data_IF_848420689555
#
_entry.id   IF_848420689555
#
_cell.length_a   1.000
_cell.length_b   1.000
_cell.length_c   1.000
_cell.angle_alpha   90.00
_cell.angle_beta   90.00
_cell.angle_gamma   90.00
#
_symmetry.space_group_name_H-M   'P 1'
#
loop_
_entity.id
_entity.type
_entity.pdbx_description
1 polymer ?
#
# COMPACT_ATOMS: atom_id res chain seq x y z
N UNK A 1 22.24 -24.80 25.14
CA UNK A 1 22.17 -24.25 23.66
C UNK A 1 20.42 -24.00 23.55
N UNK A 2 20.01 -23.73 24.56
CA UNK A 2 18.74 -23.79 24.67
C UNK A 2 17.94 -22.89 25.61
N UNK A 3 17.87 -21.51 25.18
CA UNK A 3 17.40 -20.20 26.17
C UNK A 3 17.93 -18.98 24.95
N UNK A 4 16.63 -18.05 25.23
CA UNK A 4 16.83 -16.61 24.67
C UNK A 4 15.46 -16.76 23.32
N UNK A 5 14.47 -16.75 23.20
CA UNK A 5 13.54 -16.48 22.77
C UNK A 5 12.41 -16.36 22.90
N UNK A 6 12.20 -15.88 24.12
CA UNK A 6 11.14 -15.24 24.73
C UNK A 6 10.98 -14.06 25.55
N UNK A 7 10.63 -13.12 24.87
CA UNK A 7 9.55 -11.68 25.29
C UNK A 7 9.39 -10.72 24.22
N UNK A 8 7.78 -10.51 23.93
CA UNK A 8 7.42 -9.33 24.10
C UNK A 8 6.31 -9.50 23.42
N UNK A 9 5.27 -10.17 23.76
CA UNK A 9 4.22 -9.74 24.05
C UNK A 9 3.59 -8.55 24.31
N UNK A 10 3.66 -7.13 24.09
CA UNK A 10 3.27 -5.84 24.74
C UNK A 10 1.98 -6.05 24.42
N UNK A 11 0.93 -6.51 25.39
CA UNK A 11 -0.25 -5.75 25.26
C UNK A 11 -0.91 -4.70 24.48
N UNK A 12 -1.43 -4.58 23.88
CA UNK A 12 -1.84 -3.27 23.27
C UNK A 12 -4.15 -3.82 23.27
N UNK A 13 -4.01 -3.10 24.69
CA UNK A 13 -5.57 -2.73 25.20
C UNK A 13 -6.06 -1.44 24.34
N UNK A 14 -6.21 -1.81 22.94
CA UNK A 14 -6.72 -0.18 22.36
C UNK A 14 -9.03 -0.50 22.03
N UNK A 15 -9.33 0.41 22.51
CA UNK A 15 -11.05 -0.11 22.36
C UNK A 15 -11.11 0.65 20.70
N UNK A 16 -11.51 -0.83 20.04
CA UNK A 16 -12.37 -0.22 18.52
C UNK A 16 -13.92 0.28 19.07
N UNK A 17 -13.74 1.77 18.52
CA UNK A 17 -14.84 2.67 18.95
C UNK A 17 -14.57 3.39 17.32
N UNK A 18 -14.91 2.64 16.65
CA UNK A 18 -15.83 3.38 14.98
C UNK A 18 -16.17 2.25 14.38
N UNK A 19 -17.54 1.74 14.68
CA UNK A 19 -18.31 1.42 13.66
C UNK A 19 -18.99 2.42 12.96
N UNK A 20 -18.25 2.57 11.36
CA UNK A 20 -19.12 3.37 10.74
C UNK A 20 -20.24 3.25 10.67
N UNK A 21 -21.84 3.20 10.61
CA UNK A 21 -23.17 3.34 10.44
C UNK A 21 -23.61 3.06 9.11
N UNK A 22 -23.71 2.17 8.46
CA UNK A 22 -24.19 1.96 7.64
C UNK A 22 -25.49 2.80 7.08
N UNK A 23 -25.56 4.07 7.00
CA UNK A 23 -26.47 4.96 6.54
C UNK A 23 -27.28 4.10 4.67
N UNK A 24 -28.41 3.26 4.95
CA UNK A 24 -29.18 2.64 4.14
C UNK A 24 -30.16 4.31 4.01
N UNK A 25 -30.76 3.74 2.86
CA UNK A 25 -31.91 5.08 1.72
C UNK A 25 -30.92 5.89 0.96
N UNK A 26 -31.16 5.56 -0.55
CA UNK A 26 -33.05 5.37 -1.04
C UNK A 26 -32.09 4.83 -2.01
N UNK A 27 -33.00 3.58 -2.87
CA UNK A 27 -34.33 3.27 -3.44
C UNK A 27 -33.99 3.72 -5.20
N UNK A 28 -34.68 2.63 -5.94
CA UNK A 28 -34.74 2.41 -7.77
C UNK A 28 -34.06 2.64 -8.36
N UNK A 29 -33.70 1.46 -9.28
CA UNK A 29 -34.26 1.16 -10.55
C UNK A 29 -33.80 -0.61 -10.50
N UNK A 30 -35.28 -1.71 -10.15
CA UNK A 30 -35.52 -2.68 -11.07
C UNK A 30 -35.76 -2.60 -12.16
N UNK A 31 -35.19 -3.20 -12.84
CA UNK A 31 -35.05 -3.20 -14.35
C UNK A 31 -34.80 -5.05 -14.20
N UNK A 32 -35.94 -5.95 -14.32
CA UNK A 32 -35.72 -7.00 -14.66
C UNK A 32 -35.89 -7.17 -16.20
N UNK A 33 -35.38 -8.59 -16.11
CA UNK A 33 -35.39 -9.29 -17.79
C UNK A 33 -35.49 -10.83 -16.97
N UNK A 34 -36.59 -11.38 -16.71
CA UNK A 34 -36.95 -13.02 -16.40
C UNK A 34 -37.64 -12.95 -18.11
N UNK A 35 -37.13 -14.24 -18.81
CA UNK A 35 -37.31 -14.62 -19.98
C UNK A 35 -38.50 -15.60 -19.66
N UNK A 36 -39.97 -15.45 -19.60
CA UNK A 36 -40.66 -16.30 -19.49
C UNK A 36 -41.00 -16.96 -20.44
N UNK A 37 -40.55 -18.37 -20.00
CA UNK A 37 -41.02 -19.30 -21.57
C UNK A 37 -41.81 -20.16 -21.29
N UNK A 38 -43.51 -20.06 -20.91
CA UNK A 38 -44.82 -20.76 -21.19
C UNK A 38 -45.45 -21.49 -22.15
N UNK A 39 -46.13 -22.59 -22.16
CA UNK A 39 -47.21 -22.81 -22.84
C UNK A 39 -46.27 -23.68 -24.28
N UNK A 40 -47.24 -24.78 -24.51
CA UNK A 40 -48.32 -25.74 -24.01
C UNK A 40 -48.66 -26.90 -24.75
N UNK A 41 -48.45 -28.20 -24.26
CA UNK A 41 -49.25 -29.02 -24.67
C UNK A 41 -48.64 -29.78 -25.64
N UNK A 42 -48.90 -31.64 -25.59
CA UNK A 42 -50.17 -31.88 -25.25
C UNK A 42 -49.85 -33.62 -25.37
N UNK A 43 -50.69 -34.34 -24.26
CA UNK A 43 -50.20 -36.01 -23.86
C UNK A 43 -51.25 -35.84 -23.10
N UNK A 44 -52.37 -36.10 -23.14
CA UNK A 44 -54.07 -36.42 -22.15
C UNK A 44 -53.79 -37.74 -22.17
N UNK A 45 -53.80 -38.89 -21.19
CA UNK A 45 -53.71 -40.19 -20.77
C UNK A 45 -54.55 -40.37 -19.10
N UNK A 46 -55.66 -39.95 -19.08
CA UNK A 46 -56.19 -40.45 -18.18
C UNK A 46 -56.51 -42.22 -17.81
N UNK A 47 -55.82 -42.73 -17.15
CA UNK A 47 -55.64 -43.97 -16.60
C UNK A 47 -56.06 -43.92 -15.15
N UNK A 48 -56.96 -43.40 -13.99
CA UNK A 48 -57.32 -44.50 -12.73
C UNK A 48 -56.56 -45.99 -12.66
N UNK A 49 -56.33 -46.01 -11.72
CA UNK A 49 -55.53 -47.14 -11.41
C UNK A 49 -55.32 -47.20 -9.86
N UNK A 50 -55.74 -47.36 -8.84
CA UNK A 50 -55.63 -48.03 -7.65
C UNK A 50 -54.71 -48.89 -7.57
N UNK A 51 -53.53 -48.99 -6.91
CA UNK A 51 -52.62 -49.98 -6.72
C UNK A 51 -51.60 -49.70 -5.70
N UNK A 52 -51.98 -49.90 -4.37
CA UNK A 52 -50.98 -50.23 -3.37
C UNK A 52 -50.40 -51.44 -3.87
N UNK A 53 -48.73 -51.13 -4.54
CA UNK A 53 -47.75 -51.83 -4.36
C UNK A 53 -46.83 -51.33 -3.83
N UNK A 54 -46.26 -51.73 -2.51
CA UNK A 54 -45.10 -51.33 -1.86
C UNK A 54 -44.57 -52.26 -2.68
N UNK A 55 -42.89 -51.94 -3.42
CA UNK A 55 -42.15 -52.73 -3.35
C UNK A 55 -40.87 -51.72 -3.85
N UNK A 56 -39.76 -51.79 -2.57
CA UNK A 56 -38.70 -51.65 -2.74
C UNK A 56 -37.82 -52.00 -3.80
N UNK A 57 -37.75 -51.34 -5.54
CA UNK A 57 -37.37 -51.87 -6.49
C UNK A 57 -35.60 -52.47 -6.81
N UNK A 58 -35.23 -52.37 -5.13
CA UNK A 58 -34.12 -52.57 -4.97
C UNK A 58 -33.33 -54.19 -4.19
N UNK A 59 -34.37 -54.83 -4.58
CA UNK A 59 -34.31 -56.25 -4.47
C UNK A 59 -34.45 -57.30 -5.74
N UNK A 60 -34.28 -57.15 -6.73
CA UNK A 60 -34.05 -57.64 -7.81
C UNK A 60 -32.68 -58.38 -7.79
N UNK A 61 -32.22 -59.54 -7.51
CA UNK A 61 -31.43 -60.56 -7.83
C UNK A 61 -30.62 -60.29 -8.76
N UNK A 62 -29.69 -59.13 -8.94
CA UNK A 62 -28.70 -59.23 -10.04
C UNK A 62 -27.89 -60.56 -10.66
N UNK A 63 -27.86 -60.80 -11.63
CA UNK A 63 -27.13 -61.93 -12.22
C UNK A 63 -25.59 -61.50 -11.58
N UNK A 64 -24.93 -62.20 -11.12
CA UNK A 64 -23.22 -62.27 -11.15
C UNK A 64 -22.74 -61.22 -11.95
N UNK A 65 -22.91 -61.98 -13.26
CA UNK A 65 -22.97 -60.39 -14.87
C UNK A 65 -23.09 -59.19 -14.18
N UNK A 66 -24.41 -58.75 -14.09
CA UNK A 66 -24.92 -57.64 -13.81
C UNK A 66 -24.14 -56.60 -12.53
N UNK A 67 -24.01 -57.37 -11.76
CA UNK A 67 -23.19 -56.46 -10.72
C UNK A 67 -22.10 -56.57 -11.08
N UNK A 68 -21.02 -57.83 -11.52
CA UNK A 68 -19.70 -56.90 -12.30
C UNK A 68 -19.97 -55.66 -13.13
N UNK A 69 -20.74 -55.72 -13.88
CA UNK A 69 -20.90 -54.35 -14.87
C UNK A 69 -21.18 -53.05 -13.73
N UNK A 70 -22.06 -53.39 -12.49
CA UNK A 70 -22.37 -52.49 -11.97
C UNK A 70 -21.10 -51.78 -11.43
N UNK A 71 -20.39 -52.88 -10.75
CA UNK A 71 -18.98 -52.48 -9.99
C UNK A 71 -18.50 -51.36 -11.32
N UNK A 72 -17.98 -51.97 -12.68
CA UNK A 72 -17.29 -51.09 -13.17
C UNK A 72 -17.81 -49.93 -14.07
N UNK A 73 -19.25 -49.93 -13.33
CA UNK A 73 -19.77 -48.61 -13.76
C UNK A 73 -19.45 -47.58 -12.59
N UNK A 74 -19.73 -48.11 -11.59
CA UNK A 74 -19.42 -47.15 -10.09
C UNK A 74 -18.03 -46.95 -10.18
N UNK A 75 -16.88 -47.97 -10.27
CA UNK A 75 -15.58 -47.34 -10.64
C UNK A 75 -15.11 -46.52 -11.45
N UNK A 76 -15.82 -46.42 -12.63
CA UNK A 76 -15.72 -45.51 -13.84
C UNK A 76 -16.42 -44.00 -13.21
N UNK A 77 -17.76 -44.13 -12.85
CA UNK A 77 -17.75 -42.97 -12.15
C UNK A 77 -17.11 -42.39 -11.03
N UNK A 78 -16.66 -42.96 -10.12
CA UNK A 78 -15.37 -42.24 -9.32
C UNK A 78 -14.29 -41.64 -10.02
N UNK A 79 -14.17 -42.57 -10.54
CA UNK A 79 -12.87 -42.15 -11.81
C UNK A 79 -12.86 -41.20 -12.82
N UNK A 80 -13.97 -40.69 -13.10
CA UNK A 80 -14.70 -39.74 -13.64
C UNK A 80 -14.54 -38.41 -12.63
N UNK A 81 -15.03 -38.58 -10.87
CA UNK A 81 -15.17 -37.45 -10.46
C UNK A 81 -13.95 -37.03 -10.00
N UNK A 82 -13.06 -38.08 -9.68
CA UNK A 82 -11.42 -37.81 -8.92
C UNK A 82 -10.98 -37.29 -10.04
N UNK A 83 -11.11 -36.99 -11.53
CA UNK A 83 -10.01 -36.52 -12.51
C UNK A 83 -10.95 -35.04 -12.43
N UNK A 84 -12.36 -34.95 -12.37
CA UNK A 84 -13.02 -33.55 -11.99
C UNK A 84 -12.48 -32.55 -11.21
N UNK A 85 -12.21 -33.28 -9.67
CA UNK A 85 -11.53 -32.72 -8.66
C UNK A 85 -10.25 -32.51 -9.04
N UNK A 86 -9.64 -33.44 -9.26
CA UNK A 86 -7.53 -32.82 -9.54
C UNK A 86 -7.91 -31.55 -11.06
N UNK A 87 -8.46 -32.04 -12.01
CA UNK A 87 -8.80 -30.73 -12.69
C UNK A 87 -9.25 -29.63 -12.22
N UNK A 88 -10.16 -29.11 -11.22
CA UNK A 88 -10.61 -28.17 -10.73
C UNK A 88 -9.18 -27.62 -9.45
N UNK A 89 -8.90 -28.43 -8.58
CA UNK A 89 -7.74 -28.33 -8.01
C UNK A 89 -6.67 -27.75 -8.60
N UNK A 90 -5.73 -28.34 -9.77
CA UNK A 90 -4.92 -27.60 -10.52
C UNK A 90 -5.38 -26.37 -11.51
N UNK A 91 -6.82 -26.02 -11.33
CA UNK A 91 -7.14 -24.42 -11.80
C UNK A 91 -6.99 -23.66 -10.85
N UNK A 92 -7.58 -24.19 -9.80
CA UNK A 92 -7.60 -23.13 -8.89
C UNK A 92 -6.25 -22.94 -8.34
N UNK A 93 -4.91 -23.93 -7.74
CA UNK A 93 -3.66 -23.62 -7.72
C UNK A 93 -2.95 -22.78 -8.61
N UNK A 94 -3.36 -22.77 -10.20
CA UNK A 94 -2.95 -21.81 -10.91
C UNK A 94 -3.54 -20.42 -10.90
N UNK A 95 -4.74 -20.43 -10.31
CA UNK A 95 -5.30 -18.89 -10.52
C UNK A 95 -4.54 -18.31 -9.14
N UNK A 96 -4.38 -19.36 -7.73
CA UNK A 96 -3.51 -18.98 -7.08
C UNK A 96 -2.09 -18.27 -7.49
N UNK A 97 -1.43 -19.04 -8.10
CA UNK A 97 0.35 -18.20 -8.59
C UNK A 97 0.24 -17.37 -9.50
N UNK A 98 -1.34 -17.35 -10.43
CA UNK A 98 -0.98 -16.24 -10.92
C UNK A 98 -1.48 -14.52 -10.22
N UNK A 99 -2.66 -14.32 -9.03
CA UNK A 99 -2.73 -13.74 -8.22
C UNK A 99 -1.29 -13.61 -7.11
N UNK A 100 -0.81 -13.61 -6.97
CA UNK A 100 0.62 -14.03 -5.96
C UNK A 100 1.79 -13.65 -6.98
N UNK A 101 1.77 -14.06 -8.44
CA UNK A 101 3.01 -13.20 -9.34
C UNK A 101 2.55 -12.07 -9.43
N UNK A 102 1.03 -11.63 -9.59
CA UNK A 102 0.42 -10.30 -9.79
C UNK A 102 0.59 -9.27 -8.19
N UNK A 103 0.86 -9.95 -7.34
CA UNK A 103 0.87 -9.08 -5.99
C UNK A 103 2.53 -8.83 -5.88
N UNK A 104 2.95 -9.81 -6.18
CA UNK A 104 4.47 -9.91 -5.93
C UNK A 104 4.93 -8.67 -6.62
N UNK A 105 4.94 -8.48 -8.53
CA UNK A 105 4.89 -7.78 -8.83
C UNK A 105 4.52 -6.38 -8.52
N UNK A 106 3.26 -6.43 -8.09
CA UNK A 106 2.59 -5.14 -7.29
C UNK A 106 3.27 -4.10 -5.90
N UNK A 107 4.07 -5.51 -5.11
CA UNK A 107 4.43 -5.23 -3.87
C UNK A 107 5.90 -4.83 -4.25
N UNK A 108 6.44 -5.13 -5.44
CA UNK A 108 8.00 -4.55 -5.60
C UNK A 108 7.93 -3.23 -6.56
N UNK A 109 6.33 -2.51 -7.31
CA UNK A 109 6.76 -1.37 -7.41
C UNK A 109 6.40 -0.26 -6.73
N UNK A 110 5.24 -0.84 -5.87
CA UNK A 110 4.59 0.10 -5.23
C UNK A 110 5.26 0.75 -4.41
N UNK A 111 6.08 0.28 -3.51
CA UNK A 111 7.11 1.86 -2.31
C UNK A 111 8.39 2.64 -3.27
N UNK A 112 8.77 2.00 -4.62
CA UNK A 112 8.98 2.96 -5.27
C UNK A 112 8.24 4.04 -5.84
N UNK A 113 7.16 4.08 -5.84
CA UNK A 113 6.11 4.86 -6.42
C UNK A 113 5.54 5.95 -5.18
N UNK A 114 5.20 5.29 -4.01
CA UNK A 114 5.27 5.93 -2.64
C UNK A 114 6.32 7.32 -2.24
N UNK A 115 7.53 6.34 -2.38
CA UNK A 115 8.97 7.21 -2.06
C UNK A 115 8.91 8.19 -3.43
N UNK A 116 8.33 8.61 -4.71
CA UNK A 116 8.22 8.98 -5.50
C UNK A 116 7.13 9.90 -5.41
N UNK A 117 6.28 9.88 -5.17
CA UNK A 117 5.11 10.62 -4.56
C UNK A 117 5.09 11.21 -3.46
N UNK A 118 5.89 11.19 -2.65
CA UNK A 118 6.37 12.02 -1.21
C UNK A 118 7.70 12.72 -2.15
N UNK A 119 8.91 12.41 -2.74
CA UNK A 119 9.87 13.21 -3.06
C UNK A 119 8.93 14.61 -4.07
N UNK A 120 7.88 14.04 -4.62
CA UNK A 120 7.47 14.87 -5.53
C UNK A 120 6.05 15.87 -4.57
N UNK A 121 5.70 15.41 -3.64
CA UNK A 121 5.29 16.28 -2.83
C UNK A 121 5.51 17.34 -1.77
N UNK A 122 7.57 17.14 -1.37
CA UNK A 122 7.79 17.76 -1.14
C UNK A 122 8.43 19.15 -1.92
N UNK A 123 8.77 18.30 -3.07
CA UNK A 123 9.06 19.40 -4.61
C UNK A 123 8.27 20.74 -4.60
N UNK A 124 7.11 20.19 -4.65
CA UNK A 124 5.55 20.91 -5.10
C UNK A 124 5.66 22.22 -3.97
N UNK A 125 6.19 21.47 -2.06
CA UNK A 125 5.80 22.44 -1.42
C UNK A 125 7.37 23.14 -1.54
N UNK A 126 8.16 23.04 -1.83
CA UNK A 126 9.57 23.75 -2.16
C UNK A 126 9.60 24.71 -2.97
N UNK A 127 8.87 24.37 -3.73
CA UNK A 127 8.50 25.70 -5.08
C UNK A 127 7.75 26.72 -4.99
N UNK A 128 6.81 25.97 -4.17
CA UNK A 128 5.38 27.25 -3.22
C UNK A 128 6.14 28.04 -2.67
N UNK A 129 6.97 27.47 -1.92
CA UNK A 129 7.62 28.40 -0.46
C UNK A 129 8.98 29.21 -1.51
N UNK A 130 9.57 28.88 -2.56
CA UNK A 130 10.20 29.37 -3.43
C UNK A 130 9.79 30.64 -4.36
N UNK A 131 8.50 30.14 -4.49
CA UNK A 131 7.59 31.50 -5.36
C UNK A 131 6.96 32.75 -4.12
N UNK A 132 6.73 32.15 -3.02
CA UNK A 132 5.87 32.63 -2.03
C UNK A 132 7.31 34.13 -1.73
N UNK A 133 8.93 33.28 -1.56
CA UNK A 133 9.64 33.91 -1.36
C UNK A 133 10.57 35.19 -2.52
N UNK A 134 9.90 34.60 -3.78
CA UNK A 134 10.02 35.64 -4.80
C UNK A 134 8.89 36.35 -4.99
N UNK A 135 7.35 36.40 -4.43
CA UNK A 135 6.65 37.07 -4.67
C UNK A 135 7.22 38.37 -3.37
N UNK A 136 7.46 37.95 -2.52
CA UNK A 136 7.95 38.69 -0.97
C UNK A 136 9.09 40.09 -1.31
N UNK A 137 9.99 39.49 -2.18
CA UNK A 137 10.89 40.19 -2.75
C UNK A 137 10.48 41.51 -4.08
N UNK A 138 9.94 41.11 -4.98
CA UNK A 138 8.95 41.29 -6.01
C UNK A 138 8.17 42.49 -5.68
N UNK A 139 7.65 42.26 -4.37
CA UNK A 139 6.92 43.49 -3.63
C UNK A 139 7.46 44.53 -3.31
N UNK A 140 9.15 44.50 -2.94
CA UNK A 140 9.65 45.72 -2.38
C UNK A 140 10.29 46.67 -3.77
N UNK A 141 9.86 47.92 -2.95
CA UNK A 141 10.39 49.27 -3.81
C UNK A 141 11.75 48.91 -4.23
N UNK A 142 12.57 48.65 -3.09
CA UNK A 142 13.77 49.15 -2.69
C UNK A 142 14.19 47.81 -2.80
N UNK A 143 15.72 48.16 -4.17
CA UNK A 143 16.44 46.68 -3.84
C UNK A 143 17.19 46.23 -2.99
N UNK A 144 17.83 47.51 -1.98
CA UNK A 144 18.13 47.20 -1.07
C UNK A 144 17.47 46.41 -0.11
N UNK A 145 16.18 46.57 0.49
CA UNK A 145 15.42 45.62 1.28
C UNK A 145 15.13 44.48 0.58
N UNK A 146 14.82 44.20 -0.67
CA UNK A 146 14.89 43.07 -0.94
C UNK A 146 15.98 41.96 -1.26
N UNK A 147 17.44 42.39 -0.73
CA UNK A 147 18.63 41.79 -0.32
C UNK A 147 18.71 41.90 0.83
N UNK A 148 18.06 42.69 1.95
CA UNK A 148 18.29 42.15 2.73
C UNK A 148 17.69 41.07 3.32
N UNK A 149 16.45 41.41 3.10
CA UNK A 149 15.19 39.75 3.17
C UNK A 149 16.01 38.63 2.48
N UNK A 150 16.26 38.69 1.48
CA UNK A 150 17.21 37.35 1.13
C UNK A 150 18.74 37.38 1.82
N UNK A 151 19.09 37.62 2.13
CA UNK A 151 20.51 37.85 3.29
C UNK A 151 20.17 37.17 4.46
N UNK A 152 18.53 37.33 4.97
CA UNK A 152 17.93 36.73 6.35
C UNK A 152 17.78 35.33 6.48
N UNK A 153 17.13 34.91 4.75
CA UNK A 153 16.67 33.74 4.48
C UNK A 153 17.35 32.88 3.85
N UNK A 154 18.51 33.09 3.87
CA UNK A 154 19.67 32.67 3.02
C UNK A 154 21.23 32.35 3.14
N UNK A 155 21.99 31.83 4.44
CA UNK A 155 23.25 32.23 4.46
C UNK A 155 24.21 32.23 3.16
N UNK A 156 23.78 31.42 2.29
CA UNK A 156 24.41 32.15 0.83
C UNK A 156 24.56 32.98 0.67
N UNK A 157 23.72 34.52 0.73
CA UNK A 157 23.71 35.74 0.56
C UNK A 157 24.58 36.41 1.53
N UNK A 158 25.10 35.69 2.84
CA UNK A 158 25.40 36.65 3.98
C UNK A 158 26.79 37.22 3.50
N UNK A 159 26.89 38.50 3.48
CA UNK A 159 28.04 39.33 3.44
C UNK A 159 29.00 38.79 3.85
N UNK A 160 30.07 38.53 3.24
CA UNK A 160 31.76 37.61 3.67
C UNK A 160 32.29 39.04 3.82
N UNK A 161 32.93 39.65 5.28
CA UNK A 161 33.40 40.50 5.39
C UNK A 161 34.72 39.76 5.89
N UNK A 162 35.57 39.07 4.93
CA UNK A 162 37.20 38.74 4.95
C UNK A 162 38.33 40.14 5.76
N UNK A 163 38.32 40.13 6.90
CA UNK A 163 39.17 40.62 7.39
C UNK A 163 40.54 40.52 7.53
N UNK A 164 41.43 41.65 6.12
CA UNK A 164 42.88 41.48 5.89
C UNK A 164 43.73 41.91 7.17
N UNK A 165 44.06 41.41 7.88
CA UNK A 165 44.80 42.04 8.93
C UNK A 165 45.79 42.97 8.25
N UNK A 166 45.87 43.91 8.80
CA UNK A 166 46.57 45.04 8.75
C UNK A 166 48.55 44.27 9.01
N UNK A 167 48.91 43.56 9.83
CA UNK A 167 49.63 43.07 9.99
C UNK A 167 49.39 41.71 10.12
N UNK A 168 50.70 40.86 8.73
CA UNK A 168 50.58 39.10 8.71
C UNK A 168 50.74 38.49 9.60
N UNK A 169 50.05 37.54 10.25
CA UNK A 169 50.30 36.25 11.07
C UNK A 169 51.66 35.87 10.76
N UNK A 170 52.59 35.75 12.14
CA UNK A 170 53.80 35.67 12.19
C UNK A 170 54.58 36.44 11.59
N UNK A 171 54.74 37.62 11.03
CA UNK A 171 55.33 38.87 10.69
C UNK A 171 56.24 39.11 12.38
N UNK A 172 57.61 39.78 11.72
CA UNK A 172 57.92 40.55 12.68
C UNK A 172 57.45 41.44 12.97
N UNK A 173 56.53 42.40 12.54
CA UNK A 173 55.33 43.02 13.08
C UNK A 173 54.76 42.69 14.19
N UNK A 174 53.84 41.24 13.57
CA UNK A 174 53.03 40.12 14.44
C UNK A 174 53.66 39.99 15.95
N UNK A 175 55.42 39.86 16.13
CA UNK A 175 56.03 39.79 17.20
C UNK A 175 56.02 40.70 18.38
N UNK A 176 56.07 42.22 17.20
CA UNK A 176 56.34 43.63 18.02
C UNK A 176 55.30 44.11 18.55
N UNK A 177 53.74 44.12 18.22
CA UNK A 177 53.02 43.94 18.40
C UNK A 177 52.31 43.16 19.62
N UNK A 178 52.59 42.25 19.58
CA UNK A 178 52.56 41.25 20.90
C UNK A 178 53.43 41.32 21.85
N UNK A 179 54.69 41.73 21.99
CA UNK A 179 55.30 42.46 22.97
C UNK A 179 54.70 43.74 23.12
N UNK A 180 54.49 44.51 22.71
CA UNK A 180 53.77 45.93 22.64
C UNK A 180 52.63 45.79 23.84
N UNK A 181 51.90 44.57 23.53
CA UNK A 181 50.24 44.61 23.85
C UNK A 181 50.45 43.66 25.67
N UNK A 182 51.49 43.03 25.58
CA UNK A 182 52.16 41.85 27.02
C UNK A 182 52.56 42.61 27.73
N UNK A 183 53.16 44.41 27.44
CA UNK A 183 53.55 45.34 28.64
C UNK A 183 52.27 45.95 29.65
N UNK A 184 52.35 45.52 30.64
CA UNK A 184 51.20 46.39 31.80
C UNK A 184 51.10 47.60 31.55
N UNK A 185 51.88 48.45 30.87
CA UNK A 185 51.42 49.86 30.87
C UNK A 185 50.64 50.51 29.39
N UNK A 186 51.10 49.55 28.08
CA UNK A 186 50.27 49.85 27.11
C UNK A 186 49.38 48.59 27.06
N UNK A 187 48.74 47.59 27.15
CA UNK A 187 48.40 46.27 27.52
C UNK A 187 47.02 46.67 27.56
N UNK A 188 47.11 47.16 29.34
CA UNK A 188 46.23 47.80 29.95
C UNK A 188 45.10 48.04 29.76
N UNK A 189 45.22 49.12 28.13
CA UNK A 189 44.49 49.80 28.00
C UNK A 189 43.64 49.41 26.50
N UNK A 190 44.31 48.37 26.14
CA UNK A 190 43.42 47.58 24.88
C UNK A 190 42.91 46.38 25.54
N UNK A 191 42.90 46.16 26.44
CA UNK A 191 42.25 44.43 27.14
C UNK A 191 41.18 45.17 27.55
#
# INVERSE_FOLDING_TARGET
MRERMQLLAIRSNYPEAFHRSRRSSAASAITSTAVVAVSDQIGTGSTGGSGRDSSYSHHQRRTPEEMAEFSRQCEQRVALTREKEIQVHRRALALEQERQARSQLAGEVAPAQAAQRLRERREKQRRAAEAELEDLVDQQESSLEAMNIARMLSPRFQERVEYAPAVAKYSAEDERVKQLLSTSRIGSYYQ
#
